data_IF_117389809361
#
_entry.id   IF_117389809361
#
_cell.length_a   1.000
_cell.length_b   1.000
_cell.length_c   1.000
_cell.angle_alpha   90.00
_cell.angle_beta   90.00
_cell.angle_gamma   90.00
#
_symmetry.space_group_name_H-M   'P 1'
#
loop_
_entity.id
_entity.type
_entity.pdbx_description
1 polymer ?
#
# COMPACT_ATOMS: atom_id res chain seq x y z
N UNK A 1 5.07 -5.63 -10.91
CA UNK A 1 4.11 -6.13 -10.75
C UNK A 1 2.78 -6.30 -9.48
N UNK A 2 1.84 -5.95 -9.93
CA UNK A 2 1.07 -5.80 -9.20
C UNK A 2 -0.15 -6.52 -8.60
N UNK A 3 -0.43 -7.54 -7.57
CA UNK A 3 -1.19 -8.80 -7.43
C UNK A 3 -2.27 -8.47 -6.07
N UNK A 4 -3.23 -8.47 -6.43
CA UNK A 4 -4.36 -8.41 -5.44
C UNK A 4 -4.35 -9.49 -4.72
N UNK A 5 -4.36 -10.10 -2.83
CA UNK A 5 -4.34 -10.74 -2.40
C UNK A 5 -5.26 -11.25 -1.78
N UNK A 6 -5.60 -12.63 -1.61
CA UNK A 6 -7.31 -13.28 -1.38
C UNK A 6 -7.30 -12.85 0.05
N UNK A 7 -6.93 -12.28 1.09
CA UNK A 7 -7.28 -11.98 1.93
C UNK A 7 -8.14 -10.43 2.24
N UNK A 8 -8.24 -10.52 1.22
CA UNK A 8 -9.12 -8.61 0.82
C UNK A 8 -10.51 -9.28 0.55
N UNK A 9 -11.47 -8.21 1.31
CA UNK A 9 -12.67 -7.97 1.46
C UNK A 9 -13.73 -7.07 1.67
N UNK A 10 -14.38 -6.68 1.03
CA UNK A 10 -15.30 -5.45 1.24
C UNK A 10 -14.60 -4.12 1.41
N UNK A 11 -14.21 -3.27 2.46
CA UNK A 11 -13.38 -2.07 2.16
C UNK A 11 -11.80 -2.14 1.92
N UNK A 12 -11.23 -3.51 2.30
CA UNK A 12 -10.18 -3.60 2.83
C UNK A 12 -9.80 -4.24 1.78
N UNK A 13 -8.45 -3.51 0.71
CA UNK A 13 -7.87 -4.38 -0.25
C UNK A 13 -5.96 -4.69 -0.02
N UNK A 14 -6.04 -5.86 0.11
CA UNK A 14 -4.33 -6.01 -0.19
C UNK A 14 -3.94 -5.95 -1.50
N UNK A 15 -2.36 -5.57 -1.77
CA UNK A 15 -2.08 -6.11 -2.75
C UNK A 15 -0.19 -6.25 -2.35
N UNK A 16 -0.20 -7.44 -3.64
CA UNK A 16 1.34 -7.52 -3.19
C UNK A 16 2.10 -6.82 -4.66
N UNK A 17 3.01 -6.23 -4.56
CA UNK A 17 4.02 -5.12 -5.45
C UNK A 17 5.51 -6.46 -5.33
N UNK A 18 5.79 -6.60 -6.35
CA UNK A 18 7.27 -7.37 -7.31
C UNK A 18 7.80 -6.51 -7.94
N UNK A 19 8.96 -6.17 -8.38
CA UNK A 19 9.96 -6.09 -9.65
C UNK A 19 9.29 -4.74 -9.56
N UNK A 20 9.06 -4.72 -11.46
CA UNK A 20 8.47 -3.16 -11.85
C UNK A 20 7.18 -3.35 -11.75
N UNK A 21 6.95 -1.81 -11.72
CA UNK A 21 5.34 -1.61 -11.71
C UNK A 21 5.45 -0.50 -13.20
N UNK A 22 4.81 -1.12 -14.24
CA UNK A 22 4.71 -0.61 -15.38
C UNK A 22 3.40 0.78 -15.65
N UNK A 23 2.99 1.83 -16.29
CA UNK A 23 2.11 2.85 -16.08
C UNK A 23 0.87 2.09 -15.97
N UNK A 24 0.50 1.31 -16.97
CA UNK A 24 -0.69 0.58 -17.43
C UNK A 24 -1.17 -0.11 -15.98
N UNK A 25 -0.01 -0.48 -15.35
CA UNK A 25 -0.57 -1.50 -14.07
C UNK A 25 -1.00 -0.40 -13.05
N UNK A 26 -0.03 0.43 -13.24
CA UNK A 26 -0.61 1.45 -11.83
C UNK A 26 -1.84 1.97 -12.29
N UNK A 27 -2.13 2.84 -13.65
CA UNK A 27 -3.21 3.09 -14.31
C UNK A 27 -4.44 1.81 -13.80
N UNK A 28 -4.18 0.99 -13.52
CA UNK A 28 -5.63 -0.02 -13.37
C UNK A 28 -6.01 -0.25 -12.24
N UNK A 29 -4.80 -0.27 -11.35
CA UNK A 29 -4.88 -0.10 -10.10
C UNK A 29 -5.56 1.10 -9.27
N UNK A 30 -5.44 2.36 -9.77
CA UNK A 30 -5.90 3.57 -9.79
C UNK A 30 -7.22 3.36 -9.53
N UNK A 31 -7.64 2.79 -10.77
CA UNK A 31 -9.27 2.73 -11.20
C UNK A 31 -9.69 1.53 -10.53
N UNK A 32 -9.07 0.76 -10.05
CA UNK A 32 -9.69 -0.39 -9.17
C UNK A 32 -9.81 0.49 -7.34
N UNK A 33 -9.14 1.28 -7.08
CA UNK A 33 -9.21 2.12 -5.54
C UNK A 33 -10.57 2.82 -5.64
N UNK A 34 -10.62 3.61 -7.10
CA UNK A 34 -11.30 4.56 -7.34
C UNK A 34 -13.07 3.77 -7.37
N UNK A 35 -12.74 2.70 -7.69
CA UNK A 35 -13.99 2.39 -7.79
C UNK A 35 -14.57 1.00 -6.72
N UNK A 36 -13.63 1.05 -5.48
CA UNK A 36 -13.62 0.49 -4.40
C UNK A 36 -14.57 2.23 -3.68
N UNK A 37 -13.43 3.17 -3.47
CA UNK A 37 -14.15 4.32 -2.78
C UNK A 37 -15.59 4.73 -3.16
N UNK A 38 -15.87 4.43 -4.26
CA UNK A 38 -17.30 5.04 -4.81
C UNK A 38 -18.12 4.00 -4.14
N UNK A 39 -17.88 2.85 -4.02
CA UNK A 39 -18.64 1.83 -3.08
C UNK A 39 -18.88 1.97 -1.65
N UNK A 40 -17.90 2.18 -0.93
CA UNK A 40 -17.35 1.70 0.27
C UNK A 40 -17.00 3.45 1.26
N UNK A 41 -17.14 4.83 0.65
CA UNK A 41 -16.42 5.79 0.76
C UNK A 41 -15.30 5.95 1.26
N UNK A 42 -14.89 4.90 2.44
CA UNK A 42 -13.64 4.93 2.52
C UNK A 42 -13.16 3.60 2.78
N UNK A 43 -11.84 3.25 2.37
CA UNK A 43 -11.06 2.02 2.39
C UNK A 43 -10.08 1.86 2.97
N UNK A 44 -9.24 0.65 3.38
CA UNK A 44 -8.21 0.63 3.68
C UNK A 44 -7.23 -0.45 2.94
N UNK A 45 -6.32 -0.09 3.11
CA UNK A 45 -4.99 -0.73 2.18
C UNK A 45 -3.85 -1.58 2.72
N UNK A 46 -3.58 -2.59 2.30
CA UNK A 46 -2.82 -2.96 2.65
C UNK A 46 -1.44 -3.45 1.47
N UNK A 47 -0.36 -3.22 1.78
CA UNK A 47 0.85 -3.34 0.75
C UNK A 47 1.75 -3.91 0.82
N UNK A 48 1.86 -5.29 0.11
CA UNK A 48 2.33 -6.23 0.75
C UNK A 48 3.88 -5.85 -0.33
N UNK A 49 5.43 -5.85 0.22
CA UNK A 49 6.67 -5.38 -1.06
C UNK A 49 7.24 -6.26 -0.90
N UNK A 50 7.72 -7.52 -1.63
CA UNK A 50 8.51 -8.31 -1.80
C UNK A 50 10.08 -8.02 -1.57
N UNK A 51 10.89 -8.52 -1.26
CA UNK A 51 12.10 -8.26 -0.76
C UNK A 51 13.43 -8.10 -2.15
N UNK A 52 12.59 -8.03 -2.99
CA UNK A 52 13.48 -7.85 -4.21
C UNK A 52 13.43 -6.24 -5.11
N UNK A 53 14.91 -5.90 -4.28
CA UNK A 53 15.21 -4.56 -4.08
C UNK A 53 15.49 -3.95 -5.45
N UNK A 54 14.92 -3.04 -5.95
CA UNK A 54 15.60 -2.32 -7.08
C UNK A 54 15.05 -0.74 -7.45
N UNK A 55 15.64 0.06 -7.97
CA UNK A 55 15.55 1.69 -8.27
C UNK A 55 13.80 1.61 -8.53
N UNK A 56 13.71 0.50 -9.34
CA UNK A 56 11.91 0.93 -10.49
C UNK A 56 10.93 0.44 -9.02
N UNK A 57 11.66 -0.33 -7.88
CA UNK A 57 10.71 -0.32 -7.21
C UNK A 57 10.66 0.78 -6.00
N UNK A 58 11.52 1.49 -5.94
CA UNK A 58 11.26 3.04 -5.29
C UNK A 58 11.00 3.80 -5.99
N UNK A 59 10.79 4.11 -7.59
CA UNK A 59 9.83 5.18 -8.16
C UNK A 59 8.46 4.92 -8.12
N UNK A 60 8.43 3.15 -7.94
CA UNK A 60 6.42 2.66 -7.69
C UNK A 60 6.13 2.74 -6.84
N UNK A 61 6.87 2.89 -5.24
CA UNK A 61 6.49 3.14 -4.34
C UNK A 61 6.37 4.60 -4.06
N UNK A 62 7.39 5.38 -4.24
CA UNK A 62 6.89 6.83 -4.18
C UNK A 62 5.67 7.12 -5.31
N UNK A 63 5.31 6.65 -6.41
CA UNK A 63 3.97 6.84 -7.18
C UNK A 63 3.16 6.77 -6.01
N UNK A 64 3.21 5.70 -5.70
CA UNK A 64 2.11 4.67 -5.03
C UNK A 64 1.26 5.72 -3.76
N UNK A 65 2.24 6.33 -3.00
CA UNK A 65 2.54 7.14 -1.69
C UNK A 65 1.56 8.12 -2.58
N UNK A 66 2.22 8.86 -3.75
CA UNK A 66 1.83 10.46 -3.59
C UNK A 66 0.03 9.88 -4.46
N UNK A 67 -0.21 8.61 -4.87
CA UNK A 67 -1.60 8.85 -5.96
C UNK A 67 -2.59 8.35 -4.42
N UNK A 68 -1.97 7.72 -3.23
CA UNK A 68 -2.77 7.77 -2.09
C UNK A 68 -2.82 8.63 -1.65
N UNK A 69 -2.17 9.74 -1.22
CA UNK A 69 -2.20 10.94 -0.91
C UNK A 69 -2.93 11.64 -1.92
N UNK A 70 -3.59 11.21 -2.87
CA UNK A 70 -4.15 12.21 -3.52
C UNK A 70 -5.78 11.85 -3.47
N UNK A 71 -5.87 10.13 -3.30
CA UNK A 71 -7.53 9.90 -3.18
C UNK A 71 -7.98 10.45 -1.96
N UNK A 72 -7.80 10.82 -1.07
CA UNK A 72 -8.49 11.38 0.18
C UNK A 72 -9.39 10.66 0.55
N UNK A 73 -9.58 9.40 0.24
CA UNK A 73 -10.35 8.34 1.21
C UNK A 73 -10.20 7.00 1.66
N UNK A 74 -8.50 7.42 1.80
CA UNK A 74 -8.20 5.92 2.51
C UNK A 74 -8.27 6.26 3.82
N UNK A 75 -8.46 5.33 4.64
CA UNK A 75 -8.09 5.59 6.19
C UNK A 75 -6.93 4.77 6.61
N UNK A 76 -6.31 3.64 6.51
CA UNK A 76 -5.34 2.87 7.20
C UNK A 76 -4.79 2.57 5.81
N UNK A 77 -3.29 2.61 6.00
CA UNK A 77 -2.50 2.05 4.97
C UNK A 77 -1.52 1.25 5.95
N UNK A 78 -1.27 -0.57 5.65
CA UNK A 78 -0.34 -1.11 6.04
C UNK A 78 0.79 -1.16 5.35
N UNK A 79 1.56 -0.84 5.30
CA UNK A 79 2.77 -1.54 4.42
C UNK A 79 3.85 -2.76 5.23
N UNK A 80 3.78 -4.35 4.37
CA UNK A 80 4.07 -5.00 4.83
C UNK A 80 5.19 -5.21 3.87
N UNK A 81 6.93 -5.50 4.48
CA UNK A 81 7.94 -6.42 3.65
C UNK A 81 9.15 -6.32 5.15
N UNK A 82 10.06 -6.86 4.07
CA UNK A 82 11.31 -7.57 5.28
C UNK A 82 11.38 -5.58 5.58
N UNK A 83 12.55 -6.40 7.34
CA UNK A 83 13.05 -5.65 8.05
C UNK A 83 13.77 -4.71 7.32
N UNK A 84 14.74 -5.21 6.33
CA UNK A 84 15.55 -4.29 5.49
C UNK A 84 14.92 -3.13 4.60
N UNK A 85 13.94 -3.68 4.05
CA UNK A 85 13.02 -2.60 3.02
C UNK A 85 12.45 -1.68 3.55
N UNK A 86 11.86 -2.17 5.27
CA UNK A 86 10.98 -1.05 5.32
C UNK A 86 11.80 -0.13 6.08
N UNK A 87 13.33 -0.65 6.80
CA UNK A 87 14.01 0.55 7.23
C UNK A 87 14.58 1.43 5.98
N UNK A 88 14.75 0.62 4.97
CA UNK A 88 15.06 1.73 3.15
C UNK A 88 13.49 2.81 3.18
N UNK A 89 12.20 2.16 2.99
CA UNK A 89 11.19 2.80 2.46
C UNK A 89 11.18 4.15 4.12
N UNK A 90 11.59 4.11 5.34
CA UNK A 90 11.32 4.78 6.13
C UNK A 90 12.33 6.23 5.92
N UNK A 91 13.92 5.40 5.42
CA UNK A 91 14.12 6.95 5.16
C UNK A 91 13.75 7.67 3.98
N UNK A 92 13.30 6.98 2.87
CA UNK A 92 12.51 7.64 1.83
C UNK A 92 11.11 8.43 2.15
N UNK A 93 10.69 7.81 3.10
CA UNK A 93 9.24 8.51 3.08
C UNK A 93 9.52 9.49 4.12
N UNK A 94 10.52 10.15 4.35
CA UNK A 94 10.47 11.50 5.39
C UNK A 94 9.30 12.47 4.40
N UNK A 95 9.64 12.53 3.53
CA UNK A 95 8.81 13.87 2.95
C UNK A 95 7.41 13.59 2.50
N UNK A 96 6.64 11.91 3.08
CA UNK A 96 5.83 11.49 2.94
C UNK A 96 4.84 11.57 4.38
N UNK A 97 5.38 11.85 5.48
CA UNK A 97 5.57 11.39 7.29
C UNK A 97 4.25 12.23 7.19
N UNK A 98 3.91 12.98 6.08
CA UNK A 98 3.04 14.03 7.02
C UNK A 98 1.65 14.13 5.96
N UNK A 99 0.98 12.81 5.35
CA UNK A 99 -0.12 12.53 4.82
C UNK A 99 -1.27 12.62 5.54
N UNK A 100 -1.90 13.84 5.54
CA UNK A 100 -3.24 14.27 6.28
C UNK A 100 -4.22 12.97 6.19
N UNK A 101 -4.75 12.56 6.95
CA UNK A 101 -6.00 11.50 7.03
C UNK A 101 -5.84 9.85 6.95
N UNK A 102 -4.68 9.73 6.72
CA UNK A 102 -4.42 8.40 6.15
C UNK A 102 -3.69 8.12 7.84
N UNK A 103 -3.99 6.93 8.29
CA UNK A 103 -3.31 6.09 9.66
C UNK A 103 -1.91 4.71 8.51
N UNK A 104 -1.10 5.23 8.78
CA UNK A 104 0.13 4.89 8.18
C UNK A 104 0.73 3.90 9.12
N UNK A 105 1.48 2.02 8.95
CA UNK A 105 2.08 1.55 9.82
C UNK A 105 2.83 0.83 8.95
N UNK A 106 3.63 0.29 9.34
CA UNK A 106 4.74 -1.14 8.79
C UNK A 106 4.60 -2.11 9.44
N UNK A 107 4.82 -2.98 8.85
CA UNK A 107 5.13 -3.92 9.54
C UNK A 107 5.90 -4.75 8.92
N UNK A 108 6.46 -6.01 9.74
CA UNK A 108 7.53 -7.11 8.96
C UNK A 108 6.88 -8.12 8.77
N UNK A 109 7.19 -8.64 7.51
CA UNK A 109 6.85 -9.65 6.92
C UNK A 109 5.98 -11.25 7.49
N UNK A 110 6.71 -11.28 8.59
CA UNK A 110 6.62 -12.26 9.70
C UNK A 110 5.17 -11.78 10.89
N UNK A 111 4.54 -10.48 10.85
CA UNK A 111 3.27 -9.94 11.38
C UNK A 111 2.63 -9.79 10.56
N UNK A 112 2.38 -10.24 9.20
CA UNK A 112 1.31 -10.15 8.11
C UNK A 112 0.04 -10.18 8.70
N UNK A 113 -0.39 -11.17 9.70
CA UNK A 113 -1.39 -11.59 10.24
C UNK A 113 -1.88 -10.10 10.89
N UNK A 114 -0.91 -9.97 11.87
CA UNK A 114 -1.11 -8.45 12.33
C UNK A 114 -1.82 -7.11 11.84
N UNK A 115 -0.78 -7.43 10.39
CA UNK A 115 -0.94 -6.36 9.76
C UNK A 115 -2.93 -6.26 9.04
N UNK A 116 -2.68 -7.78 8.59
CA UNK A 116 -4.50 -7.65 8.35
C UNK A 116 -5.10 -7.42 9.34
N UNK A 117 -4.85 -7.68 10.51
CA UNK A 117 -6.07 -7.57 11.45
C UNK A 117 -6.39 -6.07 12.23
N UNK A 118 -4.68 -5.08 11.66
CA UNK A 118 -5.07 -3.74 12.37
C UNK A 118 -6.25 -3.27 10.74
N UNK A 119 -5.37 -3.35 9.74
CA UNK A 119 -6.42 -3.05 8.80
C UNK A 119 -8.15 -2.76 8.67
N UNK A 120 -8.01 -4.58 8.91
CA UNK A 120 -9.70 -4.88 8.93
C UNK A 120 -10.34 -4.18 10.63
N UNK A 121 -9.81 -3.77 11.23
CA UNK A 121 -10.12 -3.36 12.69
C UNK A 121 -11.20 -2.33 11.91
N UNK A 122 -12.03 -1.70 13.13
CA UNK A 122 -12.45 -0.53 13.19
C UNK A 122 -12.17 0.79 13.75
#
# INVERSE_FOLDING_TARGET
MITQLPESEGATIGIMVTGKVDQAEEEKWISTFNTLIAQHDKINVLVLIDDNFDIGLKAAYEDLKWTFGHLKHIDKLAIVSTRRVIKWLVEIDSPFAKMVNIEEKYFDVNELNKAWAWVKSE
#
